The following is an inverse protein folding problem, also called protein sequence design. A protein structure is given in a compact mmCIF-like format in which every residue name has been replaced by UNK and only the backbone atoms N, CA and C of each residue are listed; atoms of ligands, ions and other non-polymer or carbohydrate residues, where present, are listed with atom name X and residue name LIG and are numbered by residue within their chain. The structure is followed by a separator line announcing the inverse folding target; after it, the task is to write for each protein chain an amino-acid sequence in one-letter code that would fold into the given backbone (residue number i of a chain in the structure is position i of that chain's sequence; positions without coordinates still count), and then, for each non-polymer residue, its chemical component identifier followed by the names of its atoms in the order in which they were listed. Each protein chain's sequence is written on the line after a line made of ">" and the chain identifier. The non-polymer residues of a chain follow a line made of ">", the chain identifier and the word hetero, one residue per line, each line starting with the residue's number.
data_IF_895907066125
#
_entry.id   IF_895907066125
#
_cell.length_a   1.000
_cell.length_b   1.000
_cell.length_c   1.000
_cell.angle_alpha   90.00
_cell.angle_beta   90.00
_cell.angle_gamma   90.00
#
_symmetry.space_group_name_H-M   'P 1'
#
loop_
_entity.id
_entity.type
_entity.pdbx_description
1 polymer ?
#
# COMPACT_ATOMS: atom_id res chain seq x y z
N UNK A 1 -0.17 5.55 23.79
CA UNK A 1 -1.23 5.56 22.48
C UNK A 1 -1.22 3.96 22.68
N UNK A 2 -2.94 3.56 22.23
CA UNK A 2 -3.28 2.46 22.20
C UNK A 2 -2.83 1.96 20.89
N UNK A 3 -1.97 1.26 20.26
CA UNK A 3 -1.34 0.73 19.19
C UNK A 3 -2.55 -0.31 18.56
N UNK A 4 -3.47 0.13 17.72
CA UNK A 4 -4.57 -0.88 17.43
C UNK A 4 -3.73 -1.80 17.10
N UNK A 5 -4.19 -3.27 17.51
CA UNK A 5 -3.70 -4.59 16.67
C UNK A 5 -3.63 -4.23 15.19
N UNK A 6 -4.93 -4.03 14.37
CA UNK A 6 -4.89 -3.60 13.05
C UNK A 6 -3.70 -2.96 12.39
N UNK A 7 -2.97 -2.21 12.77
CA UNK A 7 -1.81 -1.57 12.52
C UNK A 7 -0.66 -2.32 12.71
N UNK A 8 -0.50 -3.01 13.34
CA UNK A 8 0.54 -4.08 13.22
C UNK A 8 0.63 -5.07 12.22
N UNK A 9 -0.08 -5.34 11.76
CA UNK A 9 -1.26 -6.36 10.90
C UNK A 9 -0.49 -6.19 9.41
N UNK A 10 -1.39 -4.66 9.58
CA UNK A 10 -1.01 -4.00 8.27
C UNK A 10 0.27 -3.79 8.02
N UNK A 11 0.74 -3.39 8.51
CA UNK A 11 2.98 -3.32 8.08
C UNK A 11 3.41 -4.69 8.25
N UNK A 12 2.82 -5.77 9.00
CA UNK A 12 3.46 -6.73 8.66
C UNK A 12 3.04 -7.26 7.09
N UNK A 13 1.72 -7.30 6.82
CA UNK A 13 1.40 -7.72 5.53
C UNK A 13 1.38 -7.48 4.25
N UNK A 14 2.09 -5.86 4.27
CA UNK A 14 3.17 -5.07 3.28
C UNK A 14 4.42 -5.37 3.00
N UNK A 15 4.90 -5.61 4.35
CA UNK A 15 6.01 -6.09 4.12
C UNK A 15 6.31 -7.92 3.55
N UNK A 16 5.53 -8.62 4.03
CA UNK A 16 4.65 -9.94 3.12
C UNK A 16 4.58 -9.88 1.47
N UNK A 17 3.97 -8.60 1.49
CA UNK A 17 3.78 -8.54 -0.47
C UNK A 17 5.27 -8.23 -0.92
N UNK A 18 6.25 -7.05 -0.39
CA UNK A 18 7.39 -6.86 -1.04
C UNK A 18 7.51 -7.91 -0.97
N UNK A 19 8.75 -9.04 0.02
CA UNK A 19 8.86 -10.19 -0.02
C UNK A 19 8.33 -11.37 -1.37
N UNK A 20 7.09 -11.21 -1.29
CA UNK A 20 6.70 -12.37 -2.25
C UNK A 20 6.73 -11.81 -3.27
N UNK A 21 6.48 -10.72 -3.76
CA UNK A 21 6.59 -9.75 -4.89
C UNK A 21 8.15 -10.03 -5.52
N UNK A 22 8.95 -9.85 -4.52
CA UNK A 22 10.93 -9.95 -5.50
C UNK A 22 10.89 -11.31 -5.75
N UNK A 23 10.18 -12.20 -4.52
CA UNK A 23 10.85 -13.39 -4.63
C UNK A 23 9.93 -14.50 -5.90
N UNK A 24 8.97 -13.87 -6.46
CA UNK A 24 8.30 -14.14 -7.51
C UNK A 24 8.16 -13.52 -8.98
N UNK A 25 9.01 -12.42 -8.85
CA UNK A 25 9.05 -11.36 -10.26
C UNK A 25 9.54 -12.28 -10.97
N UNK A 26 10.43 -13.08 -10.96
CA UNK A 26 11.00 -13.86 -12.15
C UNK A 26 9.97 -14.71 -13.15
N UNK A 27 9.17 -15.04 -12.10
CA UNK A 27 7.86 -15.96 -12.84
C UNK A 27 6.56 -14.58 -13.92
N UNK A 28 6.39 -14.76 -15.51
CA UNK A 28 5.74 -14.06 -15.84
C UNK A 28 4.20 -13.92 -15.43
N UNK A 29 3.63 -15.22 -14.94
CA UNK A 29 2.44 -15.30 -14.85
C UNK A 29 1.75 -14.37 -13.07
N UNK A 30 2.95 -15.01 -12.05
CA UNK A 30 2.75 -14.48 -11.09
C UNK A 30 3.07 -13.31 -10.63
N UNK A 31 3.82 -12.98 -11.57
CA UNK A 31 4.22 -10.94 -11.21
C UNK A 31 2.94 -10.53 -12.35
N UNK A 32 2.81 -10.98 -13.46
CA UNK A 32 1.09 -10.19 -13.62
C UNK A 32 0.02 -10.09 -12.99
N UNK A 33 -0.27 -11.62 -12.14
CA UNK A 33 -1.32 -11.33 -11.31
C UNK A 33 -0.73 -10.22 -10.21
N UNK A 34 0.12 -10.01 -9.52
CA UNK A 34 0.74 -9.09 -8.58
C UNK A 34 0.89 -7.96 -9.06
N UNK A 35 0.89 -7.17 -10.87
CA UNK A 35 0.71 -6.04 -11.29
C UNK A 35 -0.74 -6.01 -10.94
N UNK A 36 -1.82 -6.73 -11.21
CA UNK A 36 -2.96 -6.46 -11.04
C UNK A 36 -3.57 -6.57 -10.06
N UNK A 37 -2.72 -6.61 -9.20
CA UNK A 37 -3.13 -6.54 -7.60
C UNK A 37 -2.87 -5.17 -6.92
N UNK A 38 -1.04 -5.06 -7.46
CA UNK A 38 -1.20 -3.28 -6.77
C UNK A 38 -2.15 -2.52 -7.50
N UNK A 39 -2.22 -2.62 -8.70
CA UNK A 39 -2.90 -1.65 -9.65
C UNK A 39 -4.10 -1.50 -8.68
N UNK A 40 -4.95 -2.36 -8.98
CA UNK A 40 -6.72 -2.65 -8.48
C UNK A 40 -6.21 -1.84 -6.72
N UNK A 41 -5.57 -2.19 -6.12
CA UNK A 41 -4.95 -1.63 -4.39
C UNK A 41 -5.55 0.05 -5.00
N UNK A 42 -4.32 0.65 -5.91
CA UNK A 42 -3.97 1.87 -6.04
C UNK A 42 -5.16 2.20 -6.68
N UNK A 43 -6.27 1.70 -7.44
CA UNK A 43 -7.32 2.50 -8.07
C UNK A 43 -8.14 2.77 -7.10
N UNK A 44 -8.31 1.19 -6.37
CA UNK A 44 -9.07 1.90 -4.82
C UNK A 44 -9.43 2.38 -3.73
N UNK A 45 -7.70 3.39 -3.69
CA UNK A 45 -7.74 4.23 -3.06
C UNK A 45 -7.96 5.20 -3.35
N UNK A 46 -7.52 5.51 -4.75
CA UNK A 46 -8.07 7.00 -5.74
C UNK A 46 -9.64 7.09 -5.83
N UNK A 47 -10.11 5.79 -6.00
CA UNK A 47 -11.52 6.01 -6.35
C UNK A 47 -12.29 6.10 -4.96
N UNK A 48 -11.47 5.45 -3.47
CA UNK A 48 -12.23 6.05 -1.91
C UNK A 48 -11.73 6.93 -1.73
N UNK A 49 -10.41 7.87 -2.50
CA UNK A 49 -10.10 9.56 -2.32
C UNK A 49 -11.64 10.27 -2.89
N UNK A 50 -11.93 9.91 -4.03
CA UNK A 50 -12.94 10.57 -4.86
C UNK A 50 -13.93 10.63 -4.64
N UNK A 51 -14.91 9.60 -3.98
CA UNK A 51 -16.04 9.10 -3.95
C UNK A 51 -16.36 8.67 -2.38
N UNK A 52 -15.44 8.59 -1.68
CA UNK A 52 -15.06 7.77 -0.25
C UNK A 52 -16.22 9.15 0.35
N UNK A 53 -17.03 8.78 1.32
CA UNK A 53 -18.14 9.75 2.41
C UNK A 53 -17.23 9.10 3.40
N UNK A 54 -17.36 10.50 4.56
CA UNK A 54 -16.52 10.37 5.78
C UNK A 54 -17.08 9.30 7.09
N UNK A 55 -18.43 9.16 6.46
CA UNK A 55 -19.72 8.45 7.28
C UNK A 55 -19.55 6.73 6.59
N UNK A 56 -18.85 6.86 6.48
CA UNK A 56 -18.32 4.87 6.06
C UNK A 56 -18.19 4.42 7.46
N UNK A 57 -18.63 3.00 7.37
CA UNK A 57 -18.86 1.61 8.68
C UNK A 57 -16.91 1.66 8.80
N UNK A 58 -16.50 1.77 9.72
CA UNK A 58 -14.87 1.29 10.01
C UNK A 58 -14.84 0.61 11.00
N UNK A 59 -14.15 -0.51 10.77
CA UNK A 59 -13.90 -1.56 12.01
C UNK A 59 -12.96 -0.21 13.05
N UNK A 60 -11.90 0.81 12.70
CA UNK A 60 -11.56 1.54 13.17
C UNK A 60 -10.89 2.43 12.11
N UNK A 61 -10.90 3.96 12.42
CA UNK A 61 -10.53 4.90 11.57
C UNK A 61 -8.67 4.45 11.80
N UNK A 62 -8.58 3.94 10.84
CA UNK A 62 -7.03 3.19 10.61
C UNK A 62 -6.36 4.52 9.66
N UNK A 63 -5.17 5.17 9.82
CA UNK A 63 -4.07 6.15 8.83
C UNK A 63 -4.50 6.32 7.50
N UNK A 64 -4.94 5.33 6.71
CA UNK A 64 -5.16 5.25 5.38
C UNK A 64 -6.50 6.02 5.06
N UNK A 65 -7.48 6.27 5.83
CA UNK A 65 -8.37 7.21 5.54
C UNK A 65 -7.37 8.52 5.05
N UNK A 66 -7.20 9.70 5.57
CA UNK A 66 -6.46 10.70 5.45
C UNK A 66 -5.50 10.78 4.73
N UNK A 67 -4.85 9.51 4.28
CA UNK A 67 -3.81 9.41 3.13
C UNK A 67 -4.02 8.80 2.23
N UNK A 68 -5.43 8.28 1.64
CA UNK A 68 -5.76 7.50 0.30
C UNK A 68 -5.31 8.05 -0.84
N UNK A 69 -4.68 9.33 -1.25
CA UNK A 69 -4.53 9.55 -2.26
C UNK A 69 -2.95 9.41 -2.63
N UNK A 70 -2.21 9.24 -1.49
CA UNK A 70 -1.02 8.98 -1.45
C UNK A 70 -1.00 7.65 -1.68
N UNK A 71 -1.52 6.83 -0.88
CA UNK A 71 -1.12 5.48 -1.25
C UNK A 71 -1.72 4.49 -1.97
N UNK A 72 -2.60 5.62 -3.09
CA UNK A 72 -3.15 5.10 -4.26
C UNK A 72 -2.01 5.82 -5.11
N UNK A 73 -1.42 6.82 -5.54
CA UNK A 73 -0.40 7.13 -5.87
C UNK A 73 1.32 5.57 -5.90
N UNK A 74 0.99 6.10 -4.89
CA UNK A 74 1.96 5.01 -4.18
C UNK A 74 1.81 3.46 -5.06
N UNK A 75 0.99 2.97 -4.80
CA UNK A 75 0.52 1.55 -5.14
C UNK A 75 0.60 1.40 -7.10
N UNK A 76 -0.09 2.56 -7.82
CA UNK A 76 -0.30 2.69 -8.95
C UNK A 76 1.84 3.15 -9.69
N UNK A 77 2.27 3.78 -9.06
CA UNK A 77 3.87 3.65 -9.22
C UNK A 77 4.90 2.63 -9.35
N UNK A 78 4.50 1.88 -7.94
CA UNK A 78 4.52 0.91 -7.66
C UNK A 78 4.74 -0.67 -8.52
N UNK A 79 2.93 -0.65 -8.78
CA UNK A 79 2.40 -1.54 -10.37
C UNK A 79 3.60 -1.22 -11.78
N UNK A 80 3.65 -0.03 -11.91
CA UNK A 80 4.23 0.80 -12.94
C UNK A 80 5.53 -0.08 -13.29
N UNK A 81 6.75 0.40 -11.66
CA UNK A 81 8.03 -0.37 -11.96
C UNK A 81 7.79 -1.36 -12.13
N UNK A 82 6.98 -2.57 -11.57
CA UNK A 82 6.63 -4.03 -11.81
C UNK A 82 6.93 -4.18 -13.38
N UNK A 83 6.15 -3.10 -13.48
CA UNK A 83 5.97 -3.53 -15.40
C UNK A 83 7.15 -3.55 -16.04
N UNK A 84 7.76 -2.51 -15.56
CA UNK A 84 9.00 -2.55 -16.53
C UNK A 84 9.78 -3.24 -15.78
N UNK A 85 9.81 -4.12 -15.07
CA UNK A 85 10.69 -5.16 -14.85
C UNK A 85 11.70 -4.33 -13.52
N UNK A 86 11.49 -3.62 -13.18
CA UNK A 86 12.16 -2.36 -12.06
C UNK A 86 12.02 -2.55 -10.44
N UNK A 87 12.52 -3.87 -10.20
CA UNK A 87 11.97 -4.74 -9.16
C UNK A 87 12.38 -3.93 -7.61
N UNK A 88 13.82 -3.49 -7.87
CA UNK A 88 14.17 -2.43 -6.48
C UNK A 88 13.28 -0.80 -6.85
N UNK A 89 13.03 -0.30 -7.32
CA UNK A 89 12.19 0.67 -7.51
C UNK A 89 10.61 0.04 -7.08
N UNK A 90 10.44 -1.00 -8.06
CA UNK A 90 9.19 -1.03 -6.83
C UNK A 90 9.32 -1.14 -5.23
N UNK A 91 9.72 -2.03 -5.04
CA UNK A 91 10.42 -2.23 -3.42
C UNK A 91 10.56 -1.19 -2.83
N UNK A 92 11.27 -0.38 -3.33
CA UNK A 92 11.62 0.90 -2.69
C UNK A 92 10.37 1.69 -2.62
N UNK A 93 9.19 1.95 -3.73
CA UNK A 93 8.04 2.72 -3.30
C UNK A 93 7.13 2.08 -2.15
N UNK A 94 7.03 0.39 -2.35
CA UNK A 94 6.14 0.15 -1.16
C UNK A 94 6.96 -0.08 -0.33
N UNK A 95 8.09 0.28 0.35
CA UNK A 95 8.88 0.48 1.35
C UNK A 95 8.73 1.82 1.70
N UNK A 96 8.45 3.01 0.63
CA UNK A 96 8.32 4.40 1.15
C UNK A 96 7.06 4.36 2.14
N UNK A 97 5.57 3.94 1.27
CA UNK A 97 4.65 3.54 1.51
C UNK A 97 4.40 3.09 3.33
N UNK A 98 5.06 2.06 3.92
CA UNK A 98 5.48 1.95 4.96
C UNK A 98 6.12 3.00 5.67
N UNK A 99 7.48 3.51 5.55
CA UNK A 99 7.52 4.55 6.31
C UNK A 99 6.71 5.93 6.53
N UNK A 100 5.82 5.93 5.41
CA UNK A 100 5.14 6.93 5.75
C UNK A 100 3.75 6.72 6.78
N UNK A 101 3.71 5.52 6.95
CA UNK A 101 3.10 4.89 8.07
C UNK A 101 3.38 5.35 9.15
N UNK A 102 4.74 4.52 9.32
CA UNK A 102 5.62 4.89 10.59
C UNK A 102 5.52 6.47 10.93
N UNK A 103 6.34 7.47 10.08
CA UNK A 103 5.62 8.79 10.16
C UNK A 103 4.69 9.54 10.46
N UNK A 104 3.63 9.21 9.55
CA UNK A 104 2.40 9.61 9.88
C UNK A 104 2.29 9.06 11.55
N UNK A 105 2.11 8.01 11.96
CA UNK A 105 1.66 7.49 13.58
C UNK A 105 2.88 8.33 14.73
N UNK A 106 3.78 8.59 14.16
CA UNK A 106 4.92 9.35 15.20
C UNK A 106 5.05 10.65 15.06
N UNK A 107 5.55 11.26 14.01
CA UNK A 107 5.04 12.54 13.78
C UNK A 107 3.64 13.57 14.52
N UNK A 108 2.63 13.03 13.88
CA UNK A 108 1.21 13.30 13.84
C UNK A 108 0.56 12.88 15.11
N UNK A 109 1.54 11.99 15.73
CA UNK A 109 0.33 11.41 16.94
C UNK A 109 -0.83 10.70 17.03
N UNK A 110 -1.51 10.57 15.46
CA UNK A 110 -2.45 10.04 14.85
C UNK A 110 -2.51 8.27 15.23
#
# INVERSE_FOLDING_TARGET
>A
MNIHPLWTVCILVRLLLILIIRYTYKNKQIKNVFLFILLAIGLGFIYKFIFGSNNEIQLNKVFWHDSRLLHGVLYITASYYLYANNINLNSIILLLDIIFSFLYRFLLKK
#
